data_IF_873162747399
#
_entry.id   IF_873162747399
#
_cell.length_a   1.000
_cell.length_b   1.000
_cell.length_c   1.000
_cell.angle_alpha   90.00
_cell.angle_beta   90.00
_cell.angle_gamma   90.00
#
_symmetry.space_group_name_H-M   'P 1'
#
loop_
_entity.id
_entity.type
_entity.pdbx_description
1 polymer ?
#
# COMPACT_ATOMS: atom_id res chain seq x y z
N UNK A 1 0.40 -4.31 19.73
CA UNK A 1 -0.60 -3.77 18.72
C UNK A 1 -1.74 -5.14 18.56
N UNK A 2 -3.27 -4.83 19.00
CA UNK A 2 -3.75 -5.95 17.87
C UNK A 2 -4.16 -5.68 17.11
N UNK A 3 -4.82 -6.79 16.04
CA UNK A 3 -4.89 -6.50 14.93
C UNK A 3 -6.13 -5.19 14.49
N UNK A 4 -7.13 -5.46 15.26
CA UNK A 4 -8.90 -4.64 15.15
C UNK A 4 -8.05 -3.88 15.27
N UNK A 5 -6.89 -2.87 15.76
CA UNK A 5 -6.25 -1.70 15.89
C UNK A 5 -5.48 -0.92 15.15
N UNK A 6 -5.35 -2.16 13.33
CA UNK A 6 -4.64 -1.63 12.20
C UNK A 6 -5.67 -1.08 11.32
N UNK A 7 -5.72 0.30 11.33
CA UNK A 7 -6.58 1.41 10.15
C UNK A 7 -5.62 1.46 8.97
N UNK A 8 -4.33 1.86 9.51
CA UNK A 8 -3.59 2.29 7.93
C UNK A 8 -2.22 1.02 7.71
N UNK A 9 -2.49 1.02 6.23
CA UNK A 9 -1.54 -0.07 5.88
C UNK A 9 -0.49 1.05 5.14
N UNK A 10 0.85 1.33 5.10
CA UNK A 10 1.75 1.38 3.91
C UNK A 10 2.44 0.48 3.17
N UNK A 11 2.21 0.57 1.76
CA UNK A 11 2.79 -0.48 0.98
C UNK A 11 4.18 0.00 0.25
N UNK A 12 5.27 0.16 0.79
CA UNK A 12 6.31 0.84 -0.33
C UNK A 12 6.91 -0.29 -1.44
N UNK A 13 6.47 0.47 -2.28
CA UNK A 13 6.69 0.00 -3.63
C UNK A 13 5.02 -0.95 -4.46
N UNK A 14 5.39 -0.25 -5.68
CA UNK A 14 3.83 0.01 -6.24
C UNK A 14 3.99 -1.13 -7.24
N UNK A 15 4.96 -1.84 -7.83
CA UNK A 15 5.25 -2.45 -9.15
C UNK A 15 4.11 -4.08 -8.78
N UNK A 16 4.19 -5.06 -9.37
CA UNK A 16 3.24 -6.21 -9.32
C UNK A 16 2.61 -6.97 -8.14
N UNK A 17 3.86 -6.73 -7.60
CA UNK A 17 3.43 -7.31 -6.09
C UNK A 17 2.88 -6.23 -4.75
N UNK A 18 3.02 -5.17 -4.75
CA UNK A 18 2.91 -3.79 -4.00
C UNK A 18 1.21 -3.92 -4.54
N UNK A 19 0.93 -3.47 -6.18
CA UNK A 19 -0.20 -3.13 -5.96
C UNK A 19 -1.03 -4.44 -5.47
N UNK A 20 -0.58 -5.38 -5.94
CA UNK A 20 -1.82 -6.28 -5.60
C UNK A 20 -1.84 -6.67 -3.82
N UNK A 21 -0.77 -6.53 -3.21
CA UNK A 21 -0.82 -5.75 -1.93
C UNK A 21 -1.88 -4.99 -1.22
N UNK A 22 -1.90 -4.32 -1.70
CA UNK A 22 -2.08 -2.77 -1.67
C UNK A 22 -3.91 -2.92 -2.15
N UNK A 23 -4.47 -3.71 -2.55
CA UNK A 23 -5.69 -4.10 -3.69
C UNK A 23 -6.56 -4.60 -2.67
N UNK A 24 -5.61 -5.91 -2.03
CA UNK A 24 -6.47 -7.01 -1.06
C UNK A 24 -6.21 -6.12 0.28
N UNK A 25 -5.54 -5.65 0.57
CA UNK A 25 -5.58 -4.72 1.63
C UNK A 25 -6.80 -3.32 1.59
N UNK A 26 -6.60 -2.86 0.95
CA UNK A 26 -8.12 -2.11 0.68
C UNK A 26 -9.36 -2.74 0.25
N UNK A 27 -9.26 -3.87 -0.37
CA UNK A 27 -11.20 -4.48 0.31
C UNK A 27 -11.02 -5.05 1.27
N UNK A 28 -10.23 -5.54 2.18
CA UNK A 28 -10.18 -5.74 3.46
C UNK A 28 -10.74 -4.65 4.43
N UNK A 29 -10.93 -3.71 3.61
CA UNK A 29 -11.27 -2.29 4.61
C UNK A 29 -10.29 -1.32 5.56
N UNK A 30 -9.24 -1.77 5.04
CA UNK A 30 -8.01 -0.74 5.55
C UNK A 30 -7.50 0.57 3.97
N UNK A 31 -7.18 2.14 5.18
CA UNK A 31 -6.67 2.69 4.24
C UNK A 31 -5.35 2.38 4.34
N UNK A 32 -5.26 2.37 2.71
CA UNK A 32 -3.79 2.18 2.06
C UNK A 32 -3.00 3.51 1.51
N UNK A 33 -1.62 3.06 2.02
CA UNK A 33 -0.96 4.20 1.46
C UNK A 33 -0.01 3.52 0.59
N UNK A 34 -0.35 3.68 -0.35
CA UNK A 34 0.75 3.12 -1.57
C UNK A 34 1.72 4.20 -2.14
N UNK A 35 3.10 3.80 -2.23
CA UNK A 35 4.03 4.72 -1.51
C UNK A 35 5.18 3.66 -2.96
N UNK A 36 5.92 4.95 -3.94
CA UNK A 36 7.08 4.30 -4.83
C UNK A 36 7.92 5.95 -4.73
N UNK A 37 9.40 5.22 -5.39
CA UNK A 37 10.29 6.32 -5.91
C UNK A 37 9.64 7.54 -7.05
N UNK A 38 8.97 6.74 -7.91
CA UNK A 38 8.48 8.06 -8.51
C UNK A 38 6.70 8.03 -8.92
N UNK A 39 6.73 9.51 -8.89
CA UNK A 39 4.64 9.57 -8.89
C UNK A 39 4.83 8.46 -10.15
N UNK A 40 5.22 8.82 -11.17
CA UNK A 40 4.97 7.33 -12.55
C UNK A 40 4.53 6.06 -11.95
N UNK A 41 5.94 5.51 -11.74
CA UNK A 41 5.25 4.14 -10.74
C UNK A 41 4.52 4.47 -9.82
N UNK A 42 3.76 5.21 -8.74
CA UNK A 42 2.84 4.78 -8.08
C UNK A 42 1.46 5.45 -8.66
N UNK A 43 1.82 5.95 -9.62
CA UNK A 43 0.40 6.22 -10.76
C UNK A 43 0.48 5.18 -11.10
N UNK A 44 1.01 3.98 -11.79
CA UNK A 44 0.89 2.53 -12.30
C UNK A 44 0.42 1.91 -11.65
N UNK A 45 0.60 1.76 -10.77
CA UNK A 45 0.14 0.67 -9.52
C UNK A 45 -1.30 1.18 -8.75
N UNK A 46 -1.28 2.63 -8.86
CA UNK A 46 -3.22 3.31 -9.03
C UNK A 46 -4.15 2.04 -9.75
N UNK A 47 -3.60 2.65 -10.96
CA UNK A 47 -4.18 2.46 -12.12
C UNK A 47 -4.45 0.92 -11.98
N UNK A 48 -3.35 0.29 -11.76
CA UNK A 48 -3.49 -1.43 -11.96
C UNK A 48 -4.59 -1.96 -10.85
N UNK A 49 -4.33 -1.34 -9.79
CA UNK A 49 -5.85 -1.05 -8.94
C UNK A 49 -6.93 -1.19 -9.43
N UNK A 50 -7.23 0.54 -9.92
CA UNK A 50 -8.60 0.47 -10.13
C UNK A 50 -9.08 -0.89 -11.23
N UNK A 51 -8.21 -1.10 -11.86
CA UNK A 51 -8.06 -1.89 -13.37
C UNK A 51 -8.85 -3.29 -12.55
N UNK A 52 -7.95 -3.84 -11.82
CA UNK A 52 -8.31 -4.91 -11.31
C UNK A 52 -9.77 -5.41 -10.49
N UNK A 53 -9.88 -4.49 -9.51
CA UNK A 53 -10.98 -4.09 -8.62
C UNK A 53 -12.12 -4.02 -10.23
N UNK A 54 -12.51 -3.01 -10.72
CA UNK A 54 -13.46 -3.05 -12.14
C UNK A 54 -13.84 -4.63 -12.50
N UNK A 55 -12.93 -4.70 -13.07
CA UNK A 55 -12.79 -6.36 -13.40
C UNK A 55 -13.23 -7.55 -12.42
N UNK A 56 -12.82 -7.63 -10.89
CA UNK A 56 -13.78 -8.24 -10.63
C UNK A 56 -15.23 -7.56 -10.20
N UNK A 57 -15.88 -6.60 -9.94
CA UNK A 57 -16.90 -6.33 -10.25
C UNK A 57 -17.87 -6.50 -11.51
N UNK A 58 -17.29 -6.32 -12.73
CA UNK A 58 -17.72 -6.83 -14.32
C UNK A 58 -18.04 -8.30 -14.01
N UNK A 59 -17.21 -9.13 -13.29
CA UNK A 59 -17.27 -10.44 -13.07
C UNK A 59 -18.51 -11.35 -12.05
N UNK A 60 -18.73 -10.06 -11.34
CA UNK A 60 -19.87 -10.17 -10.05
C UNK A 60 -18.90 -11.12 -8.73
N UNK A 61 -17.62 -10.99 -8.67
CA UNK A 61 -17.13 -10.82 -7.48
C UNK A 61 -17.01 -10.44 -6.59
N UNK A 62 -17.34 -8.99 -6.91
CA UNK A 62 -17.49 -7.74 -5.84
C UNK A 62 -18.50 -7.21 -6.39
N UNK A 63 -19.60 -6.26 -5.61
CA UNK A 63 -20.00 -5.12 -5.89
C UNK A 63 -19.25 -4.17 -6.72
N UNK A 64 -20.01 -2.89 -6.98
CA UNK A 64 -18.99 -1.84 -7.62
C UNK A 64 -19.02 -1.04 -6.71
N UNK A 65 -20.26 -0.80 -5.29
CA UNK A 65 -19.77 -0.14 -4.71
C UNK A 65 -18.72 -0.92 -4.01
N UNK A 66 -18.62 -1.84 -3.46
CA UNK A 66 -17.05 -2.58 -2.73
C UNK A 66 -16.08 -2.08 -3.53
N UNK A 67 -15.94 -1.99 -5.24
CA UNK A 67 -14.63 -1.95 -5.83
C UNK A 67 -14.51 -0.36 -5.78
N UNK A 68 -15.53 0.46 -5.83
CA UNK A 68 -15.31 2.09 -5.67
C UNK A 68 -14.80 2.46 -4.06
N UNK A 69 -15.58 1.93 -3.20
CA UNK A 69 -15.01 1.98 -1.82
C UNK A 69 -13.17 1.76 -1.54
N UNK A 70 -13.23 0.35 -2.17
CA UNK A 70 -11.71 0.13 -2.30
C UNK A 70 -10.76 0.92 -2.76
N UNK A 71 -10.78 1.65 -3.63
CA UNK A 71 -10.23 2.19 -4.50
C UNK A 71 -9.94 3.54 -3.98
N UNK A 72 -11.38 4.15 -2.72
CA UNK A 72 -11.29 5.29 -2.35
C UNK A 72 -10.39 5.32 -1.10
N UNK A 73 -9.64 3.99 -0.60
CA UNK A 73 -8.93 3.72 0.29
C UNK A 73 -7.15 3.92 0.38
N UNK A 74 -7.32 3.77 -1.34
CA UNK A 74 -5.79 4.14 -1.59
C UNK A 74 -5.26 5.28 -2.07
N UNK A 75 -4.51 6.03 -1.09
CA UNK A 75 -3.55 6.80 -1.39
C UNK A 75 -2.30 6.76 -1.83
N UNK A 76 -2.26 7.33 -3.13
CA UNK A 76 -0.49 7.29 -3.62
C UNK A 76 0.17 8.49 -3.17
N UNK A 77 1.39 8.07 -2.86
CA UNK A 77 2.10 8.88 -2.15
C UNK A 77 3.99 8.51 -2.84
N UNK A 78 4.87 9.56 -2.98
CA UNK A 78 5.88 9.56 -3.54
C UNK A 78 6.89 10.05 -2.19
N UNK A 79 6.11 10.49 -1.56
CA UNK A 79 7.43 10.97 0.05
C UNK A 79 7.04 9.90 0.81
N UNK A 80 8.23 9.50 1.30
CA UNK A 80 8.30 8.29 2.50
C UNK A 80 7.67 8.67 3.40
N UNK A 81 7.81 9.65 4.52
CA UNK A 81 7.39 10.21 5.52
C UNK A 81 6.23 10.19 5.85
N UNK A 82 5.16 11.12 4.58
CA UNK A 82 3.97 11.13 4.21
C UNK A 82 3.43 9.74 4.74
N UNK A 83 3.76 8.73 3.60
CA UNK A 83 3.23 7.61 3.15
C UNK A 83 2.74 6.69 4.72
N UNK A 84 4.15 6.66 5.72
CA UNK A 84 4.72 5.96 7.03
C UNK A 84 3.96 7.11 8.54
N UNK A 85 4.01 8.22 7.92
CA UNK A 85 4.39 8.92 9.46
C UNK A 85 3.20 8.72 10.29
N UNK A 86 1.88 7.85 9.67
CA UNK A 86 0.85 7.49 10.32
C UNK A 86 -0.29 6.25 10.06
N UNK A 87 1.09 5.15 9.57
CA UNK A 87 1.01 4.08 9.20
C UNK A 87 0.83 3.09 10.35
N UNK A 88 -0.24 1.95 11.04
CA UNK A 88 -0.17 1.19 11.62
C UNK A 88 0.80 -0.27 11.64
N UNK A 89 0.80 -0.26 9.97
CA UNK A 89 1.66 -1.42 9.48
C UNK A 89 2.01 -1.00 8.17
N UNK A 90 3.22 -1.53 7.88
CA UNK A 90 4.26 -0.79 6.91
C UNK A 90 4.73 -2.54 6.03
N UNK A 91 4.23 -2.83 4.82
CA UNK A 91 4.33 -3.71 4.40
C UNK A 91 5.53 -2.93 3.17
N UNK A 92 6.94 -3.71 2.88
CA UNK A 92 7.72 -3.68 2.15
C UNK A 92 8.10 -4.63 0.86
N UNK A 93 7.75 -4.27 -0.44
CA UNK A 93 7.43 -4.88 -1.52
C UNK A 93 8.55 -4.00 -1.97
N UNK A 94 9.45 -3.57 -2.10
CA UNK A 94 10.33 -2.98 -3.51
C UNK A 94 11.24 -4.76 -3.80
N UNK A 95 12.12 -4.15 -5.03
CA UNK A 95 12.53 -5.26 -5.41
C UNK A 95 13.93 -5.47 -4.35
N UNK A 96 14.03 -6.96 -4.62
CA UNK A 96 15.08 -7.67 -4.22
C UNK A 96 16.64 -7.42 -4.26
N UNK A 97 16.96 -6.12 -4.62
CA UNK A 97 17.96 -5.52 -4.62
C UNK A 97 18.33 -5.29 -2.92
N UNK A 98 19.38 -5.32 -2.26
CA UNK A 98 20.15 -5.32 -0.99
C UNK A 98 20.45 -3.26 -0.19
N UNK A 99 21.10 -2.92 -1.44
CA UNK A 99 20.71 -1.62 -1.43
C UNK A 99 19.58 -0.92 -1.35
N UNK A 100 18.84 -0.86 -2.11
CA UNK A 100 17.45 -0.46 -2.05
C UNK A 100 16.47 -0.83 -0.76
N UNK A 101 16.56 -1.97 -0.33
CA UNK A 101 15.97 -2.72 0.81
C UNK A 101 16.47 -1.71 2.08
N UNK A 102 17.60 -1.63 1.84
CA UNK A 102 18.67 -0.79 3.11
C UNK A 102 18.11 0.55 3.30
N UNK A 103 18.08 0.99 2.09
CA UNK A 103 17.73 2.76 2.16
C UNK A 103 16.41 2.76 2.22
N UNK A 104 15.27 1.93 2.07
CA UNK A 104 14.02 1.78 2.21
C UNK A 104 13.97 1.85 3.98
N UNK A 105 14.60 0.78 4.49
CA UNK A 105 14.29 0.56 5.95
C UNK A 105 14.92 1.20 6.95
N UNK A 106 15.99 2.29 6.06
CA UNK A 106 16.49 3.46 7.33
C UNK A 106 15.83 4.61 6.63
N UNK A 107 15.19 4.77 6.08
CA UNK A 107 13.85 5.93 5.73
C UNK A 107 12.88 5.51 6.90
N UNK A 108 11.87 4.58 6.33
CA UNK A 108 11.04 4.35 7.35
C UNK A 108 11.08 4.12 8.89
N UNK A 109 12.53 3.30 9.19
CA UNK A 109 12.77 3.51 10.89
C UNK A 109 12.92 4.75 11.50
N UNK A 110 13.32 6.34 10.17
CA UNK A 110 13.13 7.42 10.46
C UNK A 110 11.72 7.90 11.12
N UNK A 111 10.74 7.58 10.46
CA UNK A 111 9.49 7.78 10.18
C UNK A 111 7.84 7.19 10.72
N UNK A 112 8.74 5.98 11.50
CA UNK A 112 7.57 5.46 11.94
C UNK A 112 7.11 5.64 12.63
N UNK A 113 5.43 5.88 13.53
CA UNK A 113 4.81 5.66 14.34
C UNK A 113 5.34 5.11 15.46
N UNK A 114 5.27 5.41 16.60
CA UNK A 114 5.58 4.29 17.67
C UNK A 114 4.91 3.24 17.73
N UNK A 115 5.04 1.96 17.81
CA UNK A 115 4.09 0.15 17.81
C UNK A 115 3.75 0.33 16.72
N UNK A 116 4.47 0.77 15.30
CA UNK A 116 3.82 0.36 14.26
C UNK A 116 4.49 -0.51 13.98
N UNK A 117 4.12 -1.52 13.26
CA UNK A 117 4.91 -2.94 12.70
C UNK A 117 5.54 -2.79 11.15
N UNK A 118 6.51 -3.47 10.87
CA UNK A 118 6.79 -3.43 9.57
C UNK A 118 7.00 -4.62 8.99
N UNK A 119 6.79 -5.21 7.81
CA UNK A 119 6.98 -6.45 7.33
C UNK A 119 7.64 -6.73 5.75
N UNK A 120 8.83 -7.48 5.98
CA UNK A 120 9.48 -7.50 4.69
C UNK A 120 9.14 -8.43 3.43
N UNK A 121 8.60 -8.67 2.32
CA UNK A 121 8.53 -9.87 1.16
C UNK A 121 9.96 -10.35 0.54
#
# INVERSE_FOLDING_TARGET
MEFDEIETIAVLGAGSMGHGIAEVAALAGYDVNLRDIKEEFVQNGYEQIEWSLEKLADKDQISQDEADAATDRVEPYVDIEAAVGEADFVIEAVPEKMEIKRDVYSDVEQHLPEGAIIASN
#
